data_IF_439148724952
#
_entry.id   IF_439148724952
#
_cell.length_a   1.000
_cell.length_b   1.000
_cell.length_c   1.000
_cell.angle_alpha   90.00
_cell.angle_beta   90.00
_cell.angle_gamma   90.00
#
_symmetry.space_group_name_H-M   'P 1'
#
loop_
_entity.id
_entity.type
_entity.pdbx_description
1 polymer ?
#
# COMPACT_ATOMS: atom_id res chain seq x y z
N UNK A 1 -4.53 -8.29 -16.98
CA UNK A 1 -3.79 -7.35 -16.40
C UNK A 1 -2.68 -7.92 -15.90
N UNK A 2 -1.48 -7.13 -16.34
CA UNK A 2 -0.20 -7.46 -16.04
C UNK A 2 0.06 -6.55 -14.53
N UNK A 3 0.92 -7.66 -13.96
CA UNK A 3 1.33 -7.23 -12.40
C UNK A 3 1.89 -5.58 -12.47
N UNK A 4 2.31 -5.00 -13.07
CA UNK A 4 2.48 -3.59 -13.17
C UNK A 4 1.20 -2.59 -13.72
N UNK A 5 0.78 -2.89 -14.28
CA UNK A 5 -1.04 -2.29 -14.36
C UNK A 5 -1.80 -2.40 -13.07
N UNK A 6 -1.28 -3.43 -12.28
CA UNK A 6 -2.42 -3.57 -11.29
C UNK A 6 -1.75 -2.36 -9.49
N UNK A 7 -0.10 -2.34 -10.11
CA UNK A 7 0.76 -1.79 -9.58
C UNK A 7 0.24 -0.27 -9.55
N UNK A 8 0.61 0.02 -11.02
CA UNK A 8 0.05 1.39 -10.89
C UNK A 8 -1.07 2.48 -11.08
N UNK A 9 -2.67 1.05 -11.18
CA UNK A 9 -3.68 1.44 -10.79
C UNK A 9 -4.22 1.90 -9.32
N UNK A 10 -3.48 1.13 -8.42
CA UNK A 10 -3.46 1.63 -7.18
C UNK A 10 -2.66 2.40 -6.42
N UNK A 11 -1.43 2.86 -7.50
CA UNK A 11 -0.72 4.08 -6.82
C UNK A 11 -1.46 5.14 -7.27
N UNK A 12 -1.39 5.27 -8.41
CA UNK A 12 -2.73 6.29 -8.97
C UNK A 12 -4.08 6.38 -8.27
N UNK A 13 -4.92 5.70 -7.62
CA UNK A 13 -5.62 5.51 -6.59
C UNK A 13 -4.96 6.44 -5.62
N UNK A 14 -4.23 6.09 -4.40
CA UNK A 14 -3.55 6.57 -3.76
C UNK A 14 -2.91 8.35 -3.90
N UNK A 15 -2.55 8.88 -5.46
CA UNK A 15 -2.49 10.03 -5.74
C UNK A 15 -3.83 11.14 -5.78
N UNK A 16 -4.79 10.32 -6.64
CA UNK A 16 -5.66 10.50 -5.90
C UNK A 16 -6.40 11.25 -5.04
N UNK A 17 -6.51 10.34 -4.16
CA UNK A 17 -6.55 10.43 -2.32
C UNK A 17 -5.97 11.59 -1.80
N UNK A 18 -4.35 12.06 -1.88
CA UNK A 18 -3.83 13.11 -2.11
C UNK A 18 -3.81 14.23 -2.42
N UNK A 19 -4.31 13.90 -3.53
CA UNK A 19 -4.93 15.50 -4.65
C UNK A 19 -6.24 16.00 -3.90
N UNK A 20 -7.36 14.88 -3.37
CA UNK A 20 -8.52 15.86 -2.52
C UNK A 20 -8.22 16.27 -1.26
N UNK A 21 -6.87 15.96 -0.78
CA UNK A 21 -6.11 16.49 0.52
C UNK A 21 -5.18 17.95 0.46
N UNK A 22 -5.35 18.48 -1.14
CA UNK A 22 -4.75 19.39 -1.48
C UNK A 22 -3.14 19.00 -1.97
N UNK A 23 -2.50 18.01 -1.90
CA UNK A 23 -1.61 17.67 -2.06
C UNK A 23 -0.56 17.05 -3.26
N UNK A 24 -0.16 17.62 -4.10
CA UNK A 24 0.16 17.31 -5.30
C UNK A 24 1.29 16.30 -5.00
N UNK A 25 1.12 15.11 -5.41
CA UNK A 25 2.05 13.99 -5.84
C UNK A 25 2.32 13.53 -7.10
N UNK A 26 3.46 12.53 -7.44
CA UNK A 26 4.01 12.20 -8.60
C UNK A 26 4.07 10.80 -8.21
N UNK A 27 4.20 10.03 -9.85
CA UNK A 27 4.24 8.56 -9.83
C UNK A 27 6.02 8.72 -10.35
N UNK A 28 6.53 7.66 -9.69
CA UNK A 28 7.98 7.45 -10.09
C UNK A 28 8.27 6.93 -11.32
N UNK A 29 8.53 7.73 -12.59
CA UNK A 29 8.51 7.03 -13.93
C UNK A 29 9.76 5.86 -14.05
N UNK A 30 10.02 5.80 -12.94
CA UNK A 30 11.45 4.57 -12.70
C UNK A 30 12.09 3.86 -11.68
N UNK A 31 12.57 3.25 -11.81
CA UNK A 31 13.56 2.75 -10.51
C UNK A 31 14.63 3.46 -9.91
N UNK A 32 14.65 4.15 -8.77
CA UNK A 32 15.89 4.90 -8.00
C UNK A 32 16.35 3.74 -7.71
N UNK A 33 17.65 3.26 -6.70
CA UNK A 33 18.42 2.45 -6.25
C UNK A 33 17.81 2.53 -4.73
N UNK A 34 17.59 1.50 -4.28
CA UNK A 34 16.98 1.57 -2.68
C UNK A 34 18.69 1.04 -1.84
N UNK A 35 18.66 1.64 -0.80
CA UNK A 35 19.68 1.55 0.00
C UNK A 35 19.50 -0.01 0.90
N UNK A 36 20.29 -1.00 1.14
CA UNK A 36 19.73 -2.11 2.10
C UNK A 36 18.98 -1.67 2.81
N UNK A 37 18.07 -2.50 3.57
CA UNK A 37 16.81 -1.97 4.26
C UNK A 37 16.11 -0.79 4.32
N UNK A 38 16.56 0.27 3.36
CA UNK A 38 15.87 1.56 3.02
C UNK A 38 14.80 1.83 2.36
N UNK A 39 13.41 1.59 2.58
CA UNK A 39 12.29 1.56 1.24
C UNK A 39 11.72 2.70 1.08
N UNK A 40 12.02 3.60 1.93
CA UNK A 40 11.78 5.28 1.64
C UNK A 40 13.32 6.05 0.55
N UNK A 41 13.94 5.48 0.54
CA UNK A 41 15.26 6.20 0.07
C UNK A 41 15.51 6.26 -1.76
N UNK A 42 14.93 4.79 -1.47
CA UNK A 42 14.96 4.55 -3.03
C UNK A 42 13.11 4.68 -4.35
N UNK A 43 13.39 4.35 -5.19
CA UNK A 43 11.82 4.43 -5.52
C UNK A 43 11.22 3.25 -6.54
N UNK A 44 10.50 2.44 -6.64
CA UNK A 44 10.20 1.38 -7.67
C UNK A 44 9.53 2.43 -8.53
N UNK A 45 9.35 2.12 -9.79
CA UNK A 45 8.07 2.47 -10.57
C UNK A 45 6.75 2.44 -10.25
N UNK A 46 6.42 3.80 -10.48
CA UNK A 46 4.62 4.12 -9.84
C UNK A 46 5.03 3.89 -8.44
N UNK A 47 6.14 4.08 -7.91
CA UNK A 47 5.92 4.48 -6.03
C UNK A 47 5.40 5.96 -6.23
N UNK A 48 5.01 6.56 -5.13
CA UNK A 48 4.36 7.78 -5.31
C UNK A 48 5.10 8.47 -4.17
N UNK A 49 5.35 9.19 -5.26
CA UNK A 49 6.78 10.88 -4.64
C UNK A 49 5.90 11.90 -4.13
N UNK A 50 6.37 13.29 -3.17
CA UNK A 50 6.36 14.11 -3.36
C UNK A 50 7.32 14.92 -2.91
N UNK A 51 7.57 15.92 -3.59
CA UNK A 51 8.92 16.94 -4.63
C UNK A 51 10.25 15.86 -4.44
N UNK A 52 9.91 14.56 -4.78
CA UNK A 52 10.71 13.66 -5.37
C UNK A 52 11.29 12.64 -4.55
N UNK A 53 10.56 12.90 -2.91
CA UNK A 53 10.95 11.75 -2.01
C UNK A 53 9.19 10.58 -1.84
N UNK A 54 9.95 9.47 -2.24
CA UNK A 54 9.05 8.52 -1.74
C UNK A 54 8.43 8.85 -0.60
N UNK A 55 6.86 8.63 -0.64
CA UNK A 55 5.61 8.78 0.83
C UNK A 55 4.96 7.48 0.28
N UNK A 56 5.24 6.67 -0.72
CA UNK A 56 4.36 5.54 -0.25
C UNK A 56 4.77 4.75 -1.67
N UNK A 57 4.67 3.44 -1.30
CA UNK A 57 4.70 2.45 -2.04
C UNK A 57 4.41 1.16 -1.74
N UNK A 58 4.56 -0.12 -2.30
CA UNK A 58 3.96 -1.18 -1.98
C UNK A 58 5.08 -2.60 -2.43
N UNK A 59 4.62 -4.06 -2.03
CA UNK A 59 5.15 -5.15 -2.55
C UNK A 59 3.47 -5.59 -3.02
N UNK A 60 3.77 -6.38 -4.08
CA UNK A 60 2.75 -7.27 -4.59
C UNK A 60 2.78 -8.96 -4.76
N UNK A 61 1.86 -9.73 -4.52
CA UNK A 61 1.80 -11.31 -4.94
C UNK A 61 0.41 -11.41 -4.91
N UNK A 62 0.96 -12.07 -6.36
CA UNK A 62 0.03 -12.89 -7.10
C UNK A 62 0.13 -14.25 -6.96
N UNK A 63 -1.30 -15.22 -6.99
CA UNK A 63 -1.40 -16.66 -7.12
C UNK A 63 -2.73 -16.94 -8.40
N UNK A 64 -3.29 -18.41 -8.24
CA UNK A 64 -4.20 -18.65 -9.00
C UNK A 64 -5.49 -18.15 -8.31
N UNK A 65 -5.52 -17.60 -7.40
CA UNK A 65 -6.45 -17.59 -6.41
C UNK A 65 -7.23 -15.68 -6.35
N UNK A 66 -6.01 -15.04 -6.92
CA UNK A 66 -6.00 -13.66 -6.37
C UNK A 66 -4.80 -13.03 -6.30
N UNK A 67 -4.97 -11.59 -5.83
CA UNK A 67 -3.62 -10.30 -5.99
C UNK A 67 -3.87 -9.20 -4.63
N UNK A 68 -2.97 -10.10 -4.06
CA UNK A 68 -2.36 -8.36 -2.71
C UNK A 68 -1.38 -8.00 -3.22
N UNK A 69 -1.99 -6.64 -2.57
CA UNK A 69 -0.97 -5.41 -2.81
C UNK A 69 -0.91 -4.58 -1.60
N UNK A 70 0.21 -5.03 -0.83
CA UNK A 70 0.36 -4.46 0.52
C UNK A 70 1.48 -3.71 0.84
N UNK A 71 1.40 -2.21 0.80
CA UNK A 71 2.11 -1.27 1.40
C UNK A 71 2.18 -0.38 2.01
N UNK A 72 3.40 0.58 2.51
CA UNK A 72 3.25 1.46 3.45
C UNK A 72 2.89 3.07 3.07
N UNK A 73 2.54 3.93 3.73
CA UNK A 73 2.21 5.64 3.49
C UNK A 73 2.87 6.24 4.37
N UNK A 74 3.86 7.27 3.96
CA UNK A 74 4.53 8.14 4.54
C UNK A 74 4.20 9.70 4.95
N UNK A 75 2.84 10.34 4.75
CA UNK A 75 2.56 11.53 4.28
C UNK A 75 3.64 12.35 4.85
N UNK A 76 3.76 13.26 4.16
CA UNK A 76 4.59 14.61 4.33
C UNK A 76 4.18 15.13 5.87
N UNK A 77 5.28 16.09 6.40
CA UNK A 77 4.72 16.60 7.97
C UNK A 77 3.99 18.03 7.63
N UNK A 78 3.10 17.74 7.39
CA UNK A 78 1.64 18.77 7.01
C UNK A 78 1.13 18.96 7.97
N UNK A 79 0.78 17.56 8.73
CA UNK A 79 -0.41 17.58 9.78
C UNK A 79 -1.58 16.76 9.42
N UNK A 80 -1.53 16.19 8.46
CA UNK A 80 -3.13 15.45 8.03
C UNK A 80 -3.18 14.19 9.10
N UNK A 81 -4.31 14.29 9.11
CA UNK A 81 -4.95 13.88 10.13
C UNK A 81 -5.18 11.99 9.46
N UNK A 82 -5.03 11.28 10.40
CA UNK A 82 -5.36 9.91 9.89
C UNK A 82 -7.03 9.44 9.12
N UNK A 83 -7.60 10.31 9.79
CA UNK A 83 -9.20 10.02 9.81
C UNK A 83 -9.54 10.72 8.49
N UNK A 84 -8.68 12.08 7.80
CA UNK A 84 -8.88 12.69 6.46
C UNK A 84 -8.21 11.79 5.29
N UNK A 85 -7.17 11.23 5.24
CA UNK A 85 -6.18 10.10 4.73
C UNK A 85 -7.21 9.55 4.42
N UNK A 86 -7.94 8.80 5.45
CA UNK A 86 -9.31 7.40 5.28
C UNK A 86 -10.31 7.93 4.73
N UNK A 87 -10.78 8.68 4.76
CA UNK A 87 -11.78 9.48 3.93
C UNK A 87 -11.68 9.71 2.38
N UNK A 88 -10.63 10.20 2.22
CA UNK A 88 -10.29 10.37 0.61
C UNK A 88 -9.81 9.72 0.44
N UNK A 89 -8.77 8.20 0.37
CA UNK A 89 -9.24 7.04 0.04
C UNK A 89 -10.15 6.25 -0.25
N UNK A 90 -11.29 6.35 0.20
CA UNK A 90 -12.31 5.91 0.25
C UNK A 90 -13.46 6.65 -0.85
N UNK A 91 -13.23 7.75 -0.90
CA UNK A 91 -13.66 9.06 -1.79
C UNK A 91 -13.49 8.69 -2.88
N UNK A 92 -12.15 8.76 -2.87
CA UNK A 92 -11.16 8.87 -4.13
C UNK A 92 -12.08 7.09 -5.09
N UNK A 93 -12.25 6.60 -4.27
CA UNK A 93 -12.56 4.71 -5.15
C UNK A 93 -13.88 4.99 -5.41
N UNK A 94 -14.30 5.82 -4.37
CA UNK A 94 -16.07 5.60 -4.77
C UNK A 94 -16.22 6.69 -6.10
N UNK A 95 -15.53 7.65 -6.26
CA UNK A 95 -15.71 8.27 -7.29
C UNK A 95 -14.96 7.77 -8.66
N UNK A 96 -13.87 6.98 -8.16
CA UNK A 96 -13.56 6.42 -9.51
C UNK A 96 -14.01 5.09 -9.93
N UNK A 97 -14.11 4.51 -8.94
CA UNK A 97 -15.29 3.16 -9.42
C UNK A 97 -16.44 2.22 -8.70
N UNK A 98 -17.26 3.37 -8.58
CA UNK A 98 -18.21 3.32 -7.98
C UNK A 98 -17.88 2.13 -6.85
N UNK A 99 -17.13 2.44 -5.82
CA UNK A 99 -16.82 1.40 -4.61
C UNK A 99 -18.12 1.38 -3.49
N UNK A 100 -18.58 0.17 -2.96
CA UNK A 100 -19.52 0.36 -1.84
C UNK A 100 -17.97 0.05 -0.96
N UNK A 101 -17.66 1.00 0.21
CA UNK A 101 -17.13 0.83 1.24
C UNK A 101 -17.72 -0.15 2.63
N UNK A 102 -17.64 -1.40 3.37
CA UNK A 102 -18.37 -2.26 4.15
C UNK A 102 -16.96 -1.83 5.24
N UNK A 103 -17.63 -1.94 6.40
CA UNK A 103 -16.59 -2.49 7.41
C UNK A 103 -16.26 -4.06 7.58
N UNK A 104 -14.82 -4.17 7.25
CA UNK A 104 -14.63 -5.60 7.25
C UNK A 104 -14.65 -6.12 8.64
N UNK A 105 -15.58 -7.37 8.56
CA UNK A 105 -15.21 -8.08 9.45
C UNK A 105 -15.12 -9.22 9.49
N UNK A 106 -13.62 -10.09 9.68
CA UNK A 106 -12.94 -11.24 9.48
C UNK A 106 -13.85 -12.17 9.84
N UNK A 107 -14.12 -13.22 8.87
CA UNK A 107 -15.25 -14.37 9.82
C UNK A 107 -14.12 -15.37 10.44
N UNK A 108 -14.52 -16.27 10.85
CA UNK A 108 -14.19 -17.24 12.01
C UNK A 108 -13.19 -17.62 11.43
N UNK A 109 -12.95 -18.35 9.89
CA UNK A 109 -12.30 -19.63 9.30
C UNK A 109 -11.21 -18.62 8.99
N UNK A 110 -11.18 -17.52 8.53
CA UNK A 110 -10.04 -16.48 8.26
C UNK A 110 -9.32 -16.12 9.95
N UNK A 111 -9.67 -15.87 10.89
CA UNK A 111 -9.55 -15.79 12.18
C UNK A 111 -8.72 -16.44 12.20
N UNK A 112 -9.05 -18.04 12.36
CA UNK A 112 -8.09 -19.17 13.02
C UNK A 112 -6.87 -18.96 12.08
N UNK A 113 -7.17 -19.31 10.77
CA UNK A 113 -6.11 -19.53 9.90
C UNK A 113 -4.34 -18.03 10.01
N UNK A 114 -5.41 -17.20 10.51
CA UNK A 114 -3.95 -16.40 11.03
C UNK A 114 -3.81 -16.44 12.19
N UNK A 115 -4.19 -17.21 13.44
CA UNK A 115 -3.81 -17.27 14.24
C UNK A 115 -2.54 -18.69 14.14
N UNK A 116 -3.25 -19.81 13.01
CA UNK A 116 -1.99 -20.46 13.27
C UNK A 116 -1.48 -20.05 12.44
N UNK A 117 -0.88 -19.07 11.37
CA UNK A 117 0.08 -18.61 10.50
C UNK A 117 0.80 -17.88 11.56
N UNK A 118 0.44 -17.18 12.38
CA UNK A 118 1.46 -16.43 13.93
C UNK A 118 1.96 -17.56 14.64
N UNK A 119 1.33 -18.63 14.96
CA UNK A 119 1.67 -19.45 15.76
C UNK A 119 2.71 -20.54 15.45
N UNK A 120 1.97 -20.67 13.58
CA UNK A 120 3.45 -21.48 13.36
C UNK A 120 4.52 -21.10 12.46
N UNK A 121 4.54 -19.54 12.78
CA UNK A 121 5.21 -19.19 11.52
C UNK A 121 5.96 -17.32 12.04
N UNK A 122 4.68 -16.64 12.29
CA UNK A 122 5.22 -15.17 12.36
C UNK A 122 5.25 -14.79 13.48
N UNK A 123 5.05 -15.62 14.17
CA UNK A 123 6.39 -15.41 15.68
C UNK A 123 7.21 -15.84 16.21
N UNK A 124 7.68 -16.89 15.23
CA UNK A 124 8.83 -17.50 14.96
C UNK A 124 10.30 -16.89 15.05
N UNK A 125 11.38 -17.01 15.60
CA UNK A 125 12.51 -15.91 15.80
C UNK A 125 13.04 -16.58 14.78
N UNK A 126 13.22 -17.77 13.66
CA UNK A 126 14.14 -18.36 13.15
C UNK A 126 13.40 -17.82 11.67
N UNK A 127 11.68 -17.68 11.63
CA UNK A 127 11.10 -17.18 10.45
C UNK A 127 11.35 -15.52 10.08
N UNK A 128 11.57 -15.07 11.46
CA UNK A 128 11.63 -13.10 11.14
C UNK A 128 13.58 -13.58 11.08
N UNK A 129 14.09 -13.97 11.26
CA UNK A 129 15.48 -13.40 11.28
C UNK A 129 16.37 -14.00 9.90
N UNK A 130 15.16 -14.58 9.48
CA UNK A 130 15.96 -15.56 8.01
C UNK A 130 17.44 -15.76 8.27
N UNK A 131 17.88 -17.08 9.12
CA UNK A 131 18.95 -17.55 8.46
C UNK A 131 19.16 -18.78 7.57
#
# INVERSE_FOLDING_TARGET
MRATESYQRVHEWIRGAFAKLSLRTELSPCRRKELPGQCFVGAERFDLLWQGRKIAGAAQRRNRHGLLIQGSVQPPPMGLSKADWQKAMCDAAVEKWNAAWLAFEPDTTLNQRAEELVREKYSLPEYNRHR
#
